data_IF_540065410939
#
_entry.id   IF_540065410939
#
_cell.length_a   1.000
_cell.length_b   1.000
_cell.length_c   1.000
_cell.angle_alpha   90.00
_cell.angle_beta   90.00
_cell.angle_gamma   90.00
#
_symmetry.space_group_name_H-M   'P 1'
#
loop_
_entity.id
_entity.type
_entity.pdbx_description
1 polymer ?
#
# COMPACT_ATOMS: atom_id res chain seq x y z
N UNK A 1 25.32 57.13 36.39
CA UNK A 1 25.70 55.52 36.28
C UNK A 1 24.65 55.09 35.99
N UNK A 2 24.48 55.08 34.81
CA UNK A 2 23.17 54.93 34.34
C UNK A 2 23.72 53.14 33.56
N UNK A 3 23.01 51.85 34.97
CA UNK A 3 23.17 50.42 34.46
C UNK A 3 22.03 50.05 32.70
N UNK A 4 22.84 50.14 31.96
CA UNK A 4 21.90 49.58 30.39
C UNK A 4 22.05 47.83 31.25
N UNK A 5 19.87 47.37 31.61
CA UNK A 5 19.89 46.21 31.24
C UNK A 5 19.84 45.59 29.54
N UNK A 6 20.40 45.09 28.96
CA UNK A 6 20.09 44.44 27.93
C UNK A 6 19.27 42.64 28.06
N UNK A 7 18.32 43.27 27.15
CA UNK A 7 17.21 41.96 27.39
C UNK A 7 17.30 41.66 26.21
N UNK A 8 17.81 40.46 26.40
CA UNK A 8 18.16 39.28 25.67
C UNK A 8 16.64 38.69 24.82
N UNK A 9 16.28 39.05 24.08
CA UNK A 9 14.70 38.56 23.06
C UNK A 9 15.33 37.30 22.87
N UNK A 10 15.01 36.09 23.46
CA UNK A 10 15.34 34.64 22.72
C UNK A 10 14.28 34.76 21.81
N UNK A 11 13.85 34.51 20.48
CA UNK A 11 12.88 34.36 19.81
C UNK A 11 13.04 32.76 19.18
N UNK A 12 12.34 32.24 20.52
CA UNK A 12 11.57 30.52 20.32
C UNK A 12 11.10 30.35 19.22
N UNK A 13 11.94 30.01 17.82
CA UNK A 13 11.55 29.59 16.50
C UNK A 13 10.43 28.53 16.95
N UNK A 14 9.22 28.34 16.65
CA UNK A 14 7.99 27.09 16.94
C UNK A 14 8.92 25.81 16.87
N UNK A 15 9.40 25.09 17.54
CA UNK A 15 10.00 23.95 17.05
C UNK A 15 8.94 23.15 16.46
N UNK A 16 8.75 22.99 15.21
CA UNK A 16 7.98 22.17 14.73
C UNK A 16 8.68 20.35 15.05
N UNK A 17 7.90 20.19 15.79
CA UNK A 17 8.35 18.92 15.94
C UNK A 17 8.49 18.26 14.79
N UNK A 18 9.82 17.45 14.41
CA UNK A 18 9.98 17.09 13.46
C UNK A 18 9.41 15.32 13.41
N UNK A 19 7.81 15.11 13.02
CA UNK A 19 7.68 14.02 12.89
C UNK A 19 8.59 13.64 11.78
N UNK A 20 8.42 11.71 11.56
CA UNK A 20 9.38 11.16 10.40
C UNK A 20 8.88 11.72 9.48
N UNK A 21 9.73 12.31 8.43
CA UNK A 21 9.41 12.79 6.81
C UNK A 21 8.77 11.81 5.91
N UNK A 22 8.15 10.81 6.47
CA UNK A 22 7.70 9.52 5.48
C UNK A 22 6.93 8.40 5.89
N UNK A 23 6.70 7.58 5.57
CA UNK A 23 5.77 6.33 6.05
C UNK A 23 6.65 5.16 7.10
N UNK A 24 6.06 5.25 7.83
CA UNK A 24 6.30 4.37 9.30
C UNK A 24 5.78 2.78 9.19
N UNK A 25 5.38 2.53 7.57
CA UNK A 25 4.93 0.63 7.56
C UNK A 25 5.50 1.24 6.17
N UNK A 26 5.50 -0.29 5.46
CA UNK A 26 5.11 -0.09 3.84
C UNK A 26 4.86 0.61 3.08
N UNK A 27 4.76 0.35 2.31
CA UNK A 27 4.35 1.64 1.03
C UNK A 27 3.80 0.78 0.37
N UNK A 28 2.47 0.78 0.21
CA UNK A 28 1.55 -0.25 -0.37
C UNK A 28 0.85 -0.08 -1.59
N UNK A 29 0.94 1.85 -1.82
CA UNK A 29 0.45 2.23 -3.23
C UNK A 29 0.99 2.99 -3.27
N UNK A 30 1.24 3.47 -4.92
CA UNK A 30 1.57 4.73 -5.42
C UNK A 30 1.13 5.37 -6.79
N UNK A 31 1.03 6.25 -6.92
CA UNK A 31 0.16 6.69 -8.02
C UNK A 31 0.58 8.38 -8.66
N UNK A 32 1.09 8.64 -9.38
CA UNK A 32 1.95 9.90 -9.90
C UNK A 32 1.12 10.51 -11.27
N UNK A 33 0.37 11.82 -11.34
CA UNK A 33 -0.27 12.24 -12.39
C UNK A 33 0.15 13.89 -12.25
N UNK A 34 0.25 14.65 -13.43
CA UNK A 34 0.86 16.58 -13.20
C UNK A 34 1.44 16.56 -12.18
N UNK A 35 2.75 16.09 -11.54
CA UNK A 35 3.58 16.41 -10.79
C UNK A 35 3.34 15.87 -9.31
N UNK A 36 1.91 14.99 -9.28
CA UNK A 36 1.46 14.94 -8.05
C UNK A 36 1.88 13.15 -7.92
N UNK A 37 2.67 13.27 -7.07
CA UNK A 37 2.99 11.89 -6.12
C UNK A 37 2.18 11.49 -5.01
N UNK A 38 1.34 10.46 -4.51
CA UNK A 38 0.68 10.16 -4.05
C UNK A 38 1.26 8.70 -3.20
N UNK A 39 1.53 8.80 -2.09
CA UNK A 39 1.51 7.20 -1.50
C UNK A 39 0.52 6.84 -0.48
N UNK A 40 0.19 5.41 -0.53
CA UNK A 40 -0.67 4.55 0.41
C UNK A 40 0.45 3.77 1.44
N UNK A 41 0.22 4.31 2.78
CA UNK A 41 1.15 2.93 3.68
C UNK A 41 0.39 1.74 4.63
N UNK A 42 1.14 0.91 5.03
CA UNK A 42 0.28 -0.04 6.44
C UNK A 42 0.48 0.82 7.49
N UNK A 43 0.94 2.25 7.23
CA UNK A 43 0.57 3.17 8.56
C UNK A 43 -0.78 3.67 8.56
N UNK A 44 -1.47 3.57 7.85
CA UNK A 44 -3.08 3.99 7.48
C UNK A 44 -3.18 5.52 7.05
N UNK A 45 -1.72 6.57 6.65
CA UNK A 45 -1.08 7.32 5.91
C UNK A 45 -1.42 7.55 4.69
N UNK A 46 -2.18 8.16 3.73
CA UNK A 46 -1.71 8.60 2.62
C UNK A 46 -0.91 10.07 2.57
N UNK A 47 -0.14 10.11 2.01
CA UNK A 47 1.33 11.37 1.96
C UNK A 47 1.05 11.74 0.29
N UNK A 48 0.90 12.87 0.23
CA UNK A 48 1.29 13.89 -1.20
C UNK A 48 2.76 14.28 -0.90
N UNK A 49 3.67 14.13 -1.94
CA UNK A 49 4.77 14.49 -1.67
C UNK A 49 4.59 15.75 -2.76
N UNK A 50 6.01 16.14 -3.21
CA UNK A 50 6.43 16.94 -4.07
C UNK A 50 6.54 16.16 -5.41
N UNK A 51 6.99 16.77 -6.52
CA UNK A 51 6.77 15.66 -7.55
C UNK A 51 8.63 15.06 -7.99
N UNK A 52 9.26 15.26 -6.65
CA UNK A 52 10.57 14.38 -6.90
C UNK A 52 10.48 13.33 -5.83
N UNK A 53 9.28 13.29 -5.02
CA UNK A 53 9.26 12.18 -4.12
C UNK A 53 9.82 12.74 -2.85
N UNK A 54 10.40 13.74 -2.84
CA UNK A 54 11.41 14.03 -1.56
C UNK A 54 10.84 15.09 -0.10
N UNK A 55 10.02 15.19 -0.65
CA UNK A 55 9.05 16.45 0.72
C UNK A 55 8.16 16.02 0.90
N UNK A 56 7.09 15.81 1.94
CA UNK A 56 6.10 15.30 2.47
C UNK A 56 5.25 16.70 2.33
N UNK A 57 4.35 17.25 1.42
CA UNK A 57 3.66 18.25 1.70
C UNK A 57 2.57 18.08 1.73
N UNK A 58 2.03 16.53 2.55
CA UNK A 58 0.83 16.50 3.21
C UNK A 58 0.58 15.59 3.11
N UNK A 59 0.21 14.62 4.73
CA UNK A 59 0.45 13.65 5.17
C UNK A 59 -1.61 13.62 5.74
N UNK A 60 -2.22 12.80 5.19
CA UNK A 60 -3.49 12.60 5.46
C UNK A 60 -4.13 11.33 6.30
N UNK A 61 -4.87 11.69 7.33
CA UNK A 61 -4.58 10.37 8.78
C UNK A 61 -6.40 10.15 8.87
N UNK A 62 -6.19 9.53 7.99
CA UNK A 62 -7.95 9.05 7.83
C UNK A 62 -8.52 7.23 8.01
N UNK A 63 -7.84 6.81 7.67
CA UNK A 63 -7.64 5.23 7.10
C UNK A 63 -7.96 4.40 8.36
N UNK A 64 -8.32 3.78 8.87
CA UNK A 64 -8.25 2.76 9.99
C UNK A 64 -7.09 1.93 9.56
N UNK A 65 -6.34 1.53 9.15
CA UNK A 65 -5.59 0.32 8.95
C UNK A 65 -5.19 0.88 7.69
N UNK A 66 -4.05 -0.28 6.66
CA UNK A 66 -3.73 -0.18 5.87
C UNK A 66 -4.19 1.03 4.51
N UNK A 67 -3.48 1.71 3.73
CA UNK A 67 -3.86 2.47 2.85
C UNK A 67 -3.95 2.10 1.25
N UNK A 68 -4.50 0.98 1.12
CA UNK A 68 -4.11 -0.28 0.45
C UNK A 68 -3.94 0.47 -1.42
N UNK A 69 -4.84 1.71 -1.33
CA UNK A 69 -4.92 2.07 -2.66
C UNK A 69 -4.69 3.63 -2.79
N UNK A 70 -4.33 4.20 -3.74
CA UNK A 70 -4.17 5.79 -3.89
C UNK A 70 -4.41 6.37 -5.36
N UNK A 71 -5.07 7.15 -6.34
CA UNK A 71 -5.31 7.49 -7.06
C UNK A 71 -4.99 9.45 -6.77
N UNK A 72 -4.14 9.56 -8.05
CA UNK A 72 -3.81 11.35 -8.02
C UNK A 72 -5.16 11.67 -8.76
N UNK A 73 -6.03 13.09 -8.65
CA UNK A 73 -6.88 13.95 -9.34
C UNK A 73 -6.10 14.96 -9.92
N UNK A 74 -6.47 15.96 -10.39
CA UNK A 74 -6.29 17.32 -11.11
C UNK A 74 -6.16 18.23 -9.66
N UNK A 75 -7.48 17.89 -9.17
CA UNK A 75 -7.59 19.06 -8.00
C UNK A 75 -7.71 18.32 -6.74
N UNK A 76 -6.65 17.39 -6.89
CA UNK A 76 -6.67 16.11 -5.05
C UNK A 76 -6.22 14.93 -5.19
N UNK A 77 -6.41 14.44 -4.74
CA UNK A 77 -6.53 12.89 -4.54
C UNK A 77 -7.19 12.02 -4.19
N UNK A 78 -7.43 10.61 -4.69
CA UNK A 78 -8.39 9.62 -3.86
C UNK A 78 -7.34 8.62 -2.89
N UNK A 79 -7.64 8.01 -1.87
CA UNK A 79 -7.00 6.95 -1.14
C UNK A 79 -8.41 5.94 -0.87
N UNK A 80 -8.00 4.94 -0.50
CA UNK A 80 -8.57 3.78 -0.45
C UNK A 80 -8.04 2.60 1.10
N UNK A 81 -8.89 2.29 1.62
CA UNK A 81 -7.92 1.14 2.79
C UNK A 81 -9.18 0.19 2.93
N UNK A 82 -7.79 -0.65 4.08
CA UNK A 82 -8.18 -2.17 4.29
C UNK A 82 -10.09 -2.02 5.43
N UNK A 83 -9.82 -0.70 5.87
CA UNK A 83 -11.16 -0.38 6.56
C UNK A 83 -12.27 -0.02 5.19
N UNK A 84 -12.21 0.04 4.52
CA UNK A 84 -13.13 -0.77 3.50
C UNK A 84 -13.80 1.13 3.52
N UNK A 85 -13.14 1.91 3.15
CA UNK A 85 -13.69 3.31 2.91
C UNK A 85 -12.78 3.87 1.84
N UNK A 86 -13.95 4.86 1.08
CA UNK A 86 -12.94 5.60 0.10
C UNK A 86 -13.07 6.84 0.58
N UNK A 87 -11.84 7.68 0.46
CA UNK A 87 -12.06 9.20 0.71
C UNK A 87 -11.67 9.79 -0.30
N UNK A 88 -12.21 10.94 -0.84
CA UNK A 88 -11.42 12.19 -1.39
C UNK A 88 -11.15 13.38 -0.95
N UNK A 89 -9.74 13.89 -1.68
CA UNK A 89 -9.05 14.90 -0.80
C UNK A 89 -9.49 15.70 -2.10
N UNK A 90 -9.53 17.22 -1.81
CA UNK A 90 -9.17 18.14 -2.28
C UNK A 90 -7.93 19.31 -1.97
N UNK A 91 -7.52 19.64 -2.66
CA UNK A 91 -6.15 20.74 -2.62
C UNK A 91 -6.96 21.32 -1.39
N UNK A 92 -5.94 22.02 -0.69
CA UNK A 92 -6.03 23.12 0.48
C UNK A 92 -7.35 22.61 1.63
N UNK A 93 -7.36 21.54 1.11
CA UNK A 93 -9.01 20.89 2.60
C UNK A 93 -8.11 20.30 3.50
N UNK A 94 -7.99 20.41 4.59
CA UNK A 94 -7.48 19.22 5.40
C UNK A 94 -8.19 18.10 5.96
N UNK A 95 -9.18 17.93 5.39
CA UNK A 95 -10.14 16.62 5.87
C UNK A 95 -10.27 16.23 4.21
N UNK A 96 -11.24 15.26 4.47
CA UNK A 96 -11.77 14.28 3.03
C UNK A 96 -12.66 15.29 2.59
N UNK A 97 -12.77 15.97 1.72
CA UNK A 97 -14.45 16.54 0.84
C UNK A 97 -15.29 15.48 1.24
N UNK A 98 -14.78 14.18 0.79
CA UNK A 98 -16.12 13.49 0.60
C UNK A 98 -15.14 12.38 0.81
N UNK A 99 -16.17 10.97 1.67
CA UNK A 99 -16.09 9.56 2.18
C UNK A 99 -17.36 8.62 2.03
N UNK A 100 -16.88 7.56 1.75
CA UNK A 100 -18.03 6.89 1.95
C UNK A 100 -18.40 5.88 3.51
N UNK A 101 -19.32 5.45 3.42
CA UNK A 101 -19.73 4.14 4.56
C UNK A 101 -18.37 2.86 4.59
N UNK A 102 -18.35 2.51 5.61
CA UNK A 102 -17.01 1.25 5.91
C UNK A 102 -18.20 -0.22 4.93
N UNK A 103 -16.93 -0.42 3.81
CA UNK A 103 -17.64 -1.69 3.35
C UNK A 103 -17.39 -3.02 4.11
N UNK A 104 -17.86 -3.96 4.60
CA UNK A 104 -17.59 -4.87 5.32
C UNK A 104 -15.83 -5.49 4.72
N UNK A 105 -15.98 -5.48 3.32
CA UNK A 105 -14.23 -6.08 3.34
C UNK A 105 -13.26 -4.31 2.69
N UNK A 106 -12.00 -4.98 2.61
CA UNK A 106 -10.70 -4.35 2.87
C UNK A 106 -11.28 -3.79 0.81
N UNK A 107 -10.62 -2.71 0.86
CA UNK A 107 -10.49 -2.67 -0.45
C UNK A 107 -9.23 -2.83 -1.07
N UNK A 108 -8.90 -3.43 -2.41
CA UNK A 108 -8.33 -3.98 -2.82
C UNK A 108 -7.81 -3.32 -4.14
N UNK A 109 -8.34 -2.00 -5.17
CA UNK A 109 -8.06 -1.53 -5.99
C UNK A 109 -8.78 -0.68 -6.30
N UNK A 110 -7.92 0.64 -7.13
CA UNK A 110 -8.81 1.95 -7.06
C UNK A 110 -8.51 2.49 -8.57
N UNK A 111 -9.39 2.76 -9.29
CA UNK A 111 -9.15 3.61 -10.35
C UNK A 111 -9.73 4.98 -10.10
N UNK A 112 -9.55 6.02 -11.25
CA UNK A 112 -10.03 7.18 -11.52
C UNK A 112 -10.32 7.96 -12.27
N UNK A 113 -12.07 8.39 -12.68
CA UNK A 113 -11.98 8.88 -14.26
C UNK A 113 -12.05 10.57 -13.77
N UNK A 114 -12.50 11.49 -14.80
CA UNK A 114 -12.59 12.76 -14.42
C UNK A 114 -14.28 12.63 -14.16
N UNK A 115 -15.39 11.53 -14.15
CA UNK A 115 -16.86 11.26 -14.18
C UNK A 115 -16.72 10.48 -12.89
N UNK A 116 -15.98 9.74 -12.35
CA UNK A 116 -16.16 8.31 -11.67
C UNK A 116 -14.57 8.00 -10.89
N UNK A 117 -14.82 7.62 -9.68
CA UNK A 117 -14.12 6.59 -9.08
C UNK A 117 -14.97 5.39 -8.63
N UNK A 118 -13.79 3.92 -8.64
CA UNK A 118 -14.09 2.96 -9.13
C UNK A 118 -13.18 2.07 -7.90
N UNK A 119 -13.66 1.71 -6.80
CA UNK A 119 -13.02 0.72 -5.60
C UNK A 119 -13.33 -0.61 -5.91
N UNK A 120 -12.36 -1.83 -6.03
CA UNK A 120 -12.60 -3.18 -6.05
C UNK A 120 -12.42 -3.73 -4.60
N UNK A 121 -13.05 -4.33 -4.25
CA UNK A 121 -12.52 -5.23 -2.71
C UNK A 121 -12.37 -6.44 -2.65
N UNK A 122 -12.12 -7.12 -1.53
CA UNK A 122 -11.61 -8.50 -1.40
C UNK A 122 -12.26 -9.95 -1.74
N UNK A 123 -13.82 -9.19 -1.55
CA UNK A 123 -15.25 -9.68 -1.54
C UNK A 123 -15.35 -9.69 -3.27
N UNK A 124 -14.78 -9.21 -4.24
CA UNK A 124 -15.19 -8.94 -5.53
C UNK A 124 -16.19 -8.08 -5.99
N UNK A 125 -16.89 -7.48 -5.14
CA UNK A 125 -17.53 -6.14 -5.22
C UNK A 125 -16.81 -5.23 -5.75
N UNK A 126 -17.51 -4.44 -6.59
CA UNK A 126 -16.67 -2.94 -7.07
C UNK A 126 -17.77 -1.90 -6.75
N UNK A 127 -17.43 -0.80 -5.98
CA UNK A 127 -18.28 0.28 -5.76
C UNK A 127 -17.65 1.21 -6.66
N UNK A 128 -18.92 1.96 -7.06
CA UNK A 128 -18.70 2.87 -8.11
C UNK A 128 -19.49 4.33 -8.13
N UNK A 129 -18.45 5.59 -7.80
CA UNK A 129 -18.82 6.85 -7.20
C UNK A 129 -18.90 7.73 -8.21
N UNK A 130 -20.04 8.02 -8.71
CA UNK A 130 -20.24 9.65 -9.55
C UNK A 130 -19.66 10.53 -9.35
N UNK A 131 -18.78 11.00 -9.71
CA UNK A 131 -18.21 12.02 -9.00
C UNK A 131 -19.29 13.70 -8.92
N UNK A 132 -19.84 13.50 -9.94
CA UNK A 132 -20.74 15.19 -10.32
C UNK A 132 -21.90 14.53 -9.07
N UNK A 133 -22.63 13.90 -9.29
CA UNK A 133 -23.99 13.77 -8.24
C UNK A 133 -24.08 12.71 -6.99
N UNK A 134 -22.81 12.48 -6.64
CA UNK A 134 -21.81 11.66 -5.12
C UNK A 134 -23.19 10.24 -5.46
N UNK A 135 -23.62 9.60 -6.70
CA UNK A 135 -24.27 8.47 -6.75
C UNK A 135 -23.39 7.22 -6.58
N UNK A 136 -23.44 6.52 -5.92
CA UNK A 136 -22.88 5.25 -5.27
C UNK A 136 -23.29 4.07 -5.53
N UNK A 137 -22.98 3.00 -6.43
CA UNK A 137 -23.16 1.67 -7.41
C UNK A 137 -22.54 0.90 -6.94
N UNK A 138 -22.77 -0.53 -5.89
CA UNK A 138 -22.29 -1.10 -5.99
C UNK A 138 -22.61 -2.20 -7.11
N UNK A 139 -21.62 -3.24 -7.39
CA UNK A 139 -21.60 -4.63 -8.32
C UNK A 139 -21.07 -5.78 -8.08
N UNK A 140 -21.12 -7.06 -8.07
CA UNK A 140 -20.71 -8.33 -7.80
C UNK A 140 -19.87 -8.32 -9.44
N UNK A 141 -18.54 -8.12 -9.21
CA UNK A 141 -18.27 -8.13 -10.40
C UNK A 141 -17.13 -9.75 -10.55
N UNK A 142 -16.81 -10.38 -8.97
CA UNK A 142 -15.85 -11.13 -9.27
C UNK A 142 -16.03 -12.26 -8.08
N UNK A 143 -15.43 -13.28 -8.24
CA UNK A 143 -15.72 -14.91 -7.28
C UNK A 143 -14.31 -14.59 -6.35
N UNK A 144 -14.11 -13.78 -5.48
CA UNK A 144 -13.07 -13.20 -4.68
C UNK A 144 -12.43 -11.46 -5.13
N UNK A 145 -10.94 -11.55 -4.81
CA UNK A 145 -10.60 -10.63 -4.81
C UNK A 145 -10.58 -9.72 -6.47
N UNK A 146 -10.86 -8.58 -6.18
CA UNK A 146 -10.72 -7.59 -7.52
C UNK A 146 -8.99 -7.20 -7.39
N UNK A 147 -7.87 -7.89 -8.61
CA UNK A 147 -6.72 -7.61 -8.82
C UNK A 147 -6.26 -6.69 -9.63
N UNK A 148 -7.64 -5.78 -10.35
CA UNK A 148 -6.78 -4.88 -10.75
C UNK A 148 -8.08 -4.55 -11.32
N UNK A 149 -8.02 -3.16 -11.22
CA UNK A 149 -9.44 -2.16 -12.35
C UNK A 149 -8.63 -0.50 -12.82
N UNK A 150 -9.06 -0.42 -13.97
CA UNK A 150 -8.69 0.53 -15.14
C UNK A 150 -9.77 1.44 -16.17
N UNK A 151 -9.96 2.35 -15.94
CA UNK A 151 -10.83 3.06 -17.56
C UNK A 151 -9.85 2.70 -18.48
N UNK A 152 -10.51 2.69 -19.57
CA UNK A 152 -10.21 2.73 -20.94
C UNK A 152 -10.30 3.96 -21.90
N UNK A 153 -10.17 4.63 -22.66
CA UNK A 153 -10.11 6.41 -23.27
C UNK A 153 -11.58 6.32 -23.43
N UNK A 154 -12.35 5.48 -24.32
CA UNK A 154 -13.63 5.24 -24.13
C UNK A 154 -14.47 5.39 -22.84
N UNK A 155 -13.75 5.73 -21.48
CA UNK A 155 -15.35 5.40 -20.47
C UNK A 155 -15.35 4.07 -19.84
N UNK A 156 -14.76 2.91 -20.76
CA UNK A 156 -15.23 1.15 -20.14
C UNK A 156 -14.58 1.54 -19.07
N UNK A 157 -15.02 0.85 -17.91
CA UNK A 157 -14.47 -0.32 -17.36
C UNK A 157 -13.97 -1.72 -17.56
N UNK A 158 -12.66 -1.86 -17.29
CA UNK A 158 -12.07 -2.91 -17.43
C UNK A 158 -11.78 -3.68 -15.70
N UNK A 159 -12.28 -4.68 -15.53
CA UNK A 159 -11.63 -5.26 -13.81
C UNK A 159 -10.97 -6.60 -14.02
N UNK A 160 -10.18 -7.48 -13.72
CA UNK A 160 -9.51 -8.58 -13.10
C UNK A 160 -9.46 -8.78 -11.92
N UNK A 161 -9.88 -10.53 -11.59
CA UNK A 161 -10.03 -10.93 -10.34
C UNK A 161 -9.47 -12.34 -10.02
N UNK A 162 -9.34 -12.29 -8.70
CA UNK A 162 -8.50 -13.91 -8.38
C UNK A 162 -9.51 -15.23 -8.78
N UNK A 163 -10.95 -14.79 -9.63
CA UNK A 163 -11.42 -15.34 -9.89
C UNK A 163 -11.17 -16.12 -11.71
N UNK A 164 -10.06 -15.61 -11.88
CA UNK A 164 -8.99 -15.79 -13.47
C UNK A 164 -10.30 -15.12 -14.41
N UNK A 165 -11.19 -14.28 -14.34
CA UNK A 165 -11.71 -13.58 -15.23
C UNK A 165 -11.78 -11.97 -15.08
N UNK A 166 -11.55 -11.86 -16.64
CA UNK A 166 -12.00 -10.37 -16.86
C UNK A 166 -13.05 -9.90 -17.36
N UNK A 167 -13.60 -8.92 -16.89
CA UNK A 167 -14.49 -7.95 -17.80
C UNK A 167 -14.41 -6.58 -17.59
N UNK A 168 -15.31 -6.43 -18.67
CA UNK A 168 -15.65 -5.07 -19.31
C UNK A 168 -16.79 -4.43 -19.45
N UNK A 169 -16.83 -3.62 -18.56
CA UNK A 169 -18.40 -2.91 -18.46
C UNK A 169 -18.36 -1.43 -18.55
N UNK A 170 -19.60 -1.39 -19.28
CA UNK A 170 -20.06 0.33 -19.34
C UNK A 170 -20.44 0.94 -18.35
N UNK A 171 -21.04 2.34 -18.89
CA UNK A 171 -21.24 2.97 -17.71
C UNK A 171 -22.90 2.78 -16.97
N UNK A 172 -23.23 1.77 -17.72
CA UNK A 172 -24.59 1.45 -16.78
C UNK A 172 -24.72 0.50 -15.82
N UNK A 173 -23.30 -0.54 -15.45
CA UNK A 173 -23.18 -1.21 -14.98
C UNK A 173 -23.08 -2.40 -15.44
N UNK A 174 -23.80 -2.37 -16.66
CA UNK A 174 -23.67 -4.16 -17.76
C UNK A 174 -22.02 -4.59 -17.79
N UNK A 175 -22.01 -6.05 -17.58
CA UNK A 175 -21.24 -6.56 -18.53
C UNK A 175 -21.04 -6.77 -19.48
N UNK A 176 -20.29 -5.97 -20.89
CA UNK A 176 -20.59 -5.70 -22.15
C UNK A 176 -19.25 -7.05 -22.90
N UNK A 177 -18.33 -7.46 -22.06
CA UNK A 177 -17.63 -8.51 -22.21
C UNK A 177 -16.90 -9.45 -20.99
N UNK A 178 -16.60 -10.40 -21.50
CA UNK A 178 -15.97 -11.67 -20.13
C UNK A 178 -15.05 -12.74 -21.31
N UNK A 179 -13.93 -12.50 -20.42
CA UNK A 179 -12.37 -13.46 -20.46
C UNK A 179 -12.31 -14.80 -19.62
N UNK A 180 -11.55 -15.71 -19.95
CA UNK A 180 -10.91 -15.73 -19.01
C UNK A 180 -9.64 -15.63 -19.38
N UNK A 181 -8.72 -15.49 -17.70
CA UNK A 181 -7.31 -15.25 -18.22
C UNK A 181 -6.61 -16.44 -17.51
N UNK A 182 -4.77 -16.43 -17.98
CA UNK A 182 -4.35 -17.64 -18.20
C UNK A 182 -3.67 -18.03 -16.47
N UNK A 183 -3.83 -17.69 -15.87
CA UNK A 183 -3.28 -17.81 -14.33
C UNK A 183 -4.06 -16.63 -13.58
N UNK A 184 -3.60 -16.90 -12.21
CA UNK A 184 -3.80 -15.50 -10.82
C UNK A 184 -3.57 -14.49 -11.22
N UNK A 185 -4.15 -13.17 -11.44
CA UNK A 185 -3.51 -11.92 -11.61
C UNK A 185 -2.85 -11.03 -10.17
N UNK A 186 -2.01 -10.18 -10.33
CA UNK A 186 -1.41 -9.96 -9.17
C UNK A 186 -1.49 -8.26 -9.41
N UNK A 187 -1.58 -7.76 -10.76
CA UNK A 187 -1.99 -6.25 -10.99
C UNK A 187 -2.09 -6.16 -12.37
N UNK A 188 -2.83 -4.86 -12.53
CA UNK A 188 -2.94 -4.46 -14.16
C UNK A 188 -2.85 -3.15 -14.26
N UNK A 189 -2.68 -2.45 -15.52
CA UNK A 189 -2.31 -1.06 -15.45
C UNK A 189 -2.60 -1.34 -17.20
N UNK A 190 -2.63 0.22 -17.43
CA UNK A 190 -3.45 -0.01 -18.94
C UNK A 190 -2.81 1.46 -19.84
N UNK A 191 -2.97 1.66 -20.77
CA UNK A 191 -2.39 2.20 -21.77
C UNK A 191 -2.54 1.96 -23.42
N UNK A 192 -3.25 3.64 -23.80
CA UNK A 192 -4.23 3.12 -24.24
C UNK A 192 -5.28 2.32 -24.22
N UNK A 193 -5.96 1.26 -25.31
CA UNK A 193 -6.47 0.35 -25.36
C UNK A 193 -5.78 -0.83 -24.95
N UNK A 194 -4.65 -0.94 -24.43
CA UNK A 194 -4.05 -2.21 -24.61
C UNK A 194 -3.90 -2.09 -23.37
N UNK A 195 -3.79 -3.01 -22.54
CA UNK A 195 -3.86 -3.81 -21.08
C UNK A 195 -2.73 -4.41 -20.76
N UNK A 196 -1.86 -4.49 -19.74
CA UNK A 196 -1.02 -4.52 -18.90
C UNK A 196 -1.31 -5.27 -17.66
N UNK A 197 -0.98 -6.57 -17.54
CA UNK A 197 -1.27 -7.81 -16.45
C UNK A 197 -0.03 -8.54 -15.84
N UNK A 198 0.27 -8.80 -14.99
CA UNK A 198 0.95 -9.44 -14.35
C UNK A 198 0.24 -10.78 -13.37
N UNK A 199 1.19 -11.37 -13.54
CA UNK A 199 1.08 -12.74 -13.12
C UNK A 199 1.88 -13.35 -12.01
N UNK A 200 1.05 -14.56 -10.91
CA UNK A 200 1.90 -14.87 -10.14
C UNK A 200 3.43 -15.77 -10.92
N UNK A 201 3.12 -16.21 -12.12
CA UNK A 201 3.80 -17.23 -12.99
C UNK A 201 5.43 -16.44 -13.41
N UNK A 202 5.22 -15.23 -13.15
CA UNK A 202 6.70 -14.29 -13.78
C UNK A 202 6.76 -14.10 -14.90
N UNK A 203 5.39 -13.77 -15.40
CA UNK A 203 5.05 -13.17 -16.99
C UNK A 203 4.39 -12.31 -16.35
N UNK A 204 4.77 -10.76 -17.72
CA UNK A 204 3.68 -9.88 -17.80
C UNK A 204 3.33 -9.84 -19.16
N UNK A 205 2.06 -9.99 -19.70
CA UNK A 205 1.15 -10.17 -20.68
C UNK A 205 0.74 -8.41 -20.85
N UNK A 206 0.53 -8.14 -22.33
CA UNK A 206 -0.49 -7.77 -23.40
C UNK A 206 -1.24 -8.32 -23.45
N UNK A 207 -2.65 -7.81 -23.08
CA UNK A 207 -3.95 -7.96 -23.86
C UNK A 207 -4.93 -6.70 -24.26
N UNK A 208 -5.43 -6.93 -25.54
CA UNK A 208 -6.12 -5.99 -25.55
C UNK A 208 -7.58 -5.51 -25.03
N UNK A 209 -7.94 -4.81 -25.11
CA UNK A 209 -9.34 -4.25 -24.75
C UNK A 209 -10.55 -4.72 -24.86
N UNK A 210 -10.62 -5.47 -25.83
CA UNK A 210 -11.45 -7.23 -26.28
C UNK A 210 -10.68 -8.62 -25.14
N UNK A 211 -10.11 -8.22 -24.78
CA UNK A 211 -9.72 -9.54 -23.55
C UNK A 211 -8.48 -10.53 -24.56
N UNK A 212 -7.89 -10.66 -25.76
CA UNK A 212 -7.01 -10.74 -26.69
C UNK A 212 -5.86 -11.05 -26.21
N UNK A 213 -5.01 -11.89 -26.22
CA UNK A 213 -3.56 -12.05 -25.80
C UNK A 213 -2.91 -11.42 -26.79
N UNK A 214 -1.93 -10.29 -26.74
CA UNK A 214 -1.12 -9.69 -27.32
C UNK A 214 0.54 -10.27 -27.53
N UNK A 215 1.00 -9.80 -26.54
CA UNK A 215 2.47 -10.02 -26.08
C UNK A 215 2.69 -10.05 -24.75
N UNK A 216 3.36 -11.35 -24.27
CA UNK A 216 4.29 -11.64 -23.23
C UNK A 216 6.07 -11.48 -22.89
N UNK A 217 6.03 -11.70 -21.63
CA UNK A 217 7.54 -11.55 -21.32
C UNK A 217 7.78 -12.55 -19.64
N UNK A 218 8.50 -13.40 -19.95
CA UNK A 218 8.81 -14.30 -18.65
C UNK A 218 9.83 -12.84 -18.56
N UNK A 219 10.15 -12.92 -16.73
CA UNK A 219 11.01 -12.21 -16.81
C UNK A 219 11.39 -12.67 -15.19
N UNK A 220 11.11 -13.27 -14.58
CA UNK A 220 11.89 -14.06 -13.38
C UNK A 220 10.63 -15.32 -13.01
N UNK A 221 11.45 -16.11 -11.75
CA UNK A 221 10.81 -17.25 -11.42
C UNK A 221 10.04 -16.98 -10.57
N UNK A 222 10.51 -15.62 -9.65
CA UNK A 222 9.90 -15.27 -8.48
C UNK A 222 8.11 -14.26 -9.31
N UNK A 223 7.39 -14.72 -8.24
CA UNK A 223 5.94 -13.27 -8.53
C UNK A 223 5.93 -12.19 -8.98
N UNK A 224 5.57 -11.72 -10.11
CA UNK A 224 5.45 -10.45 -10.25
C UNK A 224 4.24 -9.60 -9.50
N UNK A 225 4.80 -8.48 -8.91
CA UNK A 225 3.72 -8.21 -7.53
C UNK A 225 3.14 -6.87 -8.04
N UNK A 226 3.83 -5.97 -8.54
CA UNK A 226 3.46 -4.45 -8.60
C UNK A 226 3.46 -4.62 -10.74
N UNK A 227 2.85 -3.48 -11.39
CA UNK A 227 2.74 -2.92 -12.31
C UNK A 227 2.25 -1.74 -12.74
N UNK A 228 2.95 -1.02 -13.15
CA UNK A 228 2.63 0.33 -13.98
C UNK A 228 2.71 0.80 -15.49
N UNK A 229 2.16 1.58 -15.92
CA UNK A 229 2.26 1.95 -17.46
C UNK A 229 2.22 2.74 -17.59
N UNK A 230 3.01 3.64 -18.98
CA UNK A 230 2.95 5.18 -19.35
C UNK A 230 2.89 5.03 -20.92
N UNK A 231 2.44 5.90 -21.23
CA UNK A 231 2.35 5.87 -23.19
C UNK A 231 3.72 5.24 -23.71
N UNK A 232 4.56 5.34 -22.89
CA UNK A 232 6.02 4.62 -24.18
C UNK A 232 6.70 3.77 -23.02
N UNK A 233 5.78 2.58 -22.03
CA UNK A 233 6.50 1.95 -21.36
C UNK A 233 6.23 1.43 -20.47
N UNK A 234 6.44 -0.02 -19.68
CA UNK A 234 6.18 -0.50 -18.63
C UNK A 234 6.68 -1.09 -17.25
N UNK A 235 6.74 -0.82 -16.37
CA UNK A 235 7.56 -1.02 -15.38
C UNK A 235 6.49 -2.22 -14.63
N UNK A 236 7.10 -3.34 -13.92
CA UNK A 236 7.18 -3.82 -13.14
C UNK A 236 7.70 -4.79 -12.02
N UNK A 237 7.12 -4.89 -10.95
CA UNK A 237 8.70 -5.80 -9.88
C UNK A 237 8.20 -6.64 -9.44
N UNK A 238 8.97 -7.64 -8.81
CA UNK A 238 8.72 -8.93 -8.11
C UNK A 238 8.83 -8.85 -7.05
N UNK A 239 8.27 -10.11 -6.20
CA UNK A 239 8.79 -9.91 -4.52
C UNK A 239 10.12 -9.67 -3.99
N UNK A 240 11.01 -9.70 -4.67
CA UNK A 240 12.37 -10.02 -4.56
C UNK A 240 13.37 -8.60 -4.32
N UNK A 241 12.75 -7.67 -4.74
CA UNK A 241 12.38 -5.91 -5.05
C UNK A 241 12.70 -5.93 -6.71
N UNK A 242 13.12 -6.69 -7.36
CA UNK A 242 13.53 -6.39 -8.63
C UNK A 242 12.88 -5.50 -9.55
N UNK A 243 12.75 -4.66 -10.24
CA UNK A 243 12.18 -3.89 -11.23
C UNK A 243 12.48 -4.06 -12.91
N UNK A 244 11.44 -4.52 -13.53
CA UNK A 244 12.01 -4.14 -15.00
C UNK A 244 11.28 -2.86 -15.66
N UNK A 245 11.79 -2.52 -17.05
CA UNK A 245 11.45 -1.59 -17.17
C UNK A 245 11.23 -1.70 -18.49
N UNK A 246 10.27 -1.61 -19.36
CA UNK A 246 10.04 -2.59 -20.85
C UNK A 246 9.07 -1.16 -21.86
N UNK A 247 9.94 -1.68 -22.58
CA UNK A 247 9.66 -1.15 -24.20
C UNK A 247 8.36 -1.69 -24.76
N UNK A 248 7.24 -0.59 -25.02
CA UNK A 248 5.60 -1.55 -25.96
C UNK A 248 6.25 -0.92 -27.19
N UNK A 249 5.57 -2.21 -27.78
CA UNK A 249 4.88 -3.08 -27.48
C UNK A 249 4.63 -4.42 -27.36
N UNK A 250 6.66 -4.65 -27.58
CA UNK A 250 6.71 -5.56 -27.83
C UNK A 250 7.64 -6.24 -26.34
N UNK A 251 7.50 -5.42 -25.33
CA UNK A 251 7.94 -5.58 -23.87
C UNK A 251 9.32 -6.31 -24.15
N UNK A 252 10.08 -5.01 -24.84
CA UNK A 252 11.74 -5.18 -24.47
C UNK A 252 12.34 -4.90 -23.49
N UNK A 253 13.25 -5.62 -22.85
CA UNK A 253 13.68 -4.96 -21.84
C UNK A 253 14.73 -3.52 -21.93
N UNK A 254 14.42 -2.36 -21.30
CA UNK A 254 15.12 -1.23 -21.68
C UNK A 254 15.98 -1.40 -19.97
N UNK A 255 15.56 -1.37 -19.06
CA UNK A 255 16.56 -1.75 -17.63
C UNK A 255 15.89 -2.49 -16.85
N UNK A 256 16.80 -3.39 -15.53
CA UNK A 256 16.58 -3.87 -14.31
C UNK A 256 17.39 -3.33 -13.32
N UNK A 257 16.21 -2.96 -12.59
CA UNK A 257 16.92 -1.89 -11.39
C UNK A 257 16.44 -2.70 -10.12
N UNK A 258 17.83 -3.08 -8.91
CA UNK A 258 17.77 -4.04 -8.28
C UNK A 258 16.96 -2.20 -6.77
N UNK A 259 15.51 -2.19 -6.82
CA UNK A 259 15.29 -1.20 -5.77
C UNK A 259 15.25 -1.62 -4.75
N UNK A 260 15.06 -2.26 -3.43
CA UNK A 260 15.29 -3.26 -2.43
C UNK A 260 15.25 -4.34 -1.95
N UNK A 261 16.01 -4.53 -0.84
CA UNK A 261 15.71 -5.67 -0.42
C UNK A 261 14.50 -6.37 0.30
N UNK A 262 13.55 -7.04 -0.73
CA UNK A 262 12.63 -7.05 -0.59
C UNK A 262 11.17 -6.83 -1.46
N UNK A 263 9.85 -6.87 -1.19
CA UNK A 263 9.14 -6.99 -2.08
C UNK A 263 8.46 -5.25 -2.44
N UNK A 264 8.82 -5.17 -3.69
CA UNK A 264 8.20 -4.22 -4.09
C UNK A 264 6.52 -3.64 -4.36
N UNK A 265 5.88 -3.21 -3.64
CA UNK A 265 4.65 -3.65 -3.59
C UNK A 265 3.97 -2.51 -4.75
N UNK A 266 4.57 -1.31 -4.68
CA UNK A 266 4.02 -0.05 -5.25
C UNK A 266 4.75 0.44 -6.71
N UNK A 267 3.83 0.62 -7.75
CA UNK A 267 5.17 1.34 -8.91
C UNK A 267 4.08 2.63 -9.10
N UNK A 268 4.70 3.79 -9.94
CA UNK A 268 4.03 4.71 -10.14
C UNK A 268 4.92 5.07 -11.68
N UNK A 269 4.47 4.99 -12.69
CA UNK A 269 5.11 5.32 -14.46
C UNK A 269 4.66 6.68 -14.66
N UNK A 270 5.40 7.36 -15.52
CA UNK A 270 5.04 7.98 -16.72
C UNK A 270 6.06 7.97 -17.24
N UNK A 271 5.95 8.97 -18.42
CA UNK A 271 7.16 9.36 -19.33
C UNK A 271 8.69 9.41 -19.13
N UNK A 272 8.15 10.70 -17.87
CA UNK A 272 10.17 11.23 -17.55
C UNK A 272 10.27 10.48 -16.16
N UNK A 273 9.71 10.03 -15.27
CA UNK A 273 9.79 8.89 -14.04
C UNK A 273 9.21 8.20 -14.00
N UNK A 274 10.31 7.14 -12.92
CA UNK A 274 9.21 5.73 -12.51
C UNK A 274 9.58 6.47 -10.79
N UNK A 275 8.51 5.75 -9.93
CA UNK A 275 8.49 5.67 -8.48
C UNK A 275 8.28 4.33 -8.24
N UNK A 276 9.29 3.79 -7.14
CA UNK A 276 9.00 2.70 -6.49
C UNK A 276 8.73 2.58 -4.72
N UNK A 277 8.05 1.67 -4.52
CA UNK A 277 7.74 1.36 -2.64
C UNK A 277 7.45 0.54 -2.40
N UNK A 278 8.06 -0.26 -0.86
CA UNK A 278 7.80 -1.53 -1.06
C UNK A 278 7.92 -1.70 0.46
N UNK A 279 8.67 -2.63 1.08
CA UNK A 279 8.40 -3.30 2.48
C UNK A 279 9.25 -2.68 3.20
N UNK A 280 10.46 -1.63 2.74
CA UNK A 280 10.89 -0.97 3.84
C UNK A 280 10.51 0.87 3.75
N UNK A 281 9.28 1.06 3.35
CA UNK A 281 8.76 2.23 3.36
C UNK A 281 9.35 3.47 2.79
N UNK A 282 10.45 3.51 2.13
CA UNK A 282 10.95 4.28 1.36
C UNK A 282 10.35 3.98 -0.31
N UNK A 283 10.42 5.77 -0.50
CA UNK A 283 9.42 5.49 -1.63
C UNK A 283 10.85 6.34 -2.70
N UNK A 284 11.20 5.66 -3.96
CA UNK A 284 12.38 6.13 -4.47
C UNK A 284 11.87 6.30 -5.73
N UNK A 285 12.70 7.32 -6.73
CA UNK A 285 12.58 7.70 -7.65
C UNK A 285 13.95 7.31 -8.98
N UNK A 286 13.65 6.69 -10.10
CA UNK A 286 14.70 6.62 -11.20
C UNK A 286 14.25 7.24 -12.30
N UNK A 287 15.09 7.19 -12.95
CA UNK A 287 15.06 7.75 -14.56
C UNK A 287 14.73 6.53 -15.85
N UNK A 288 13.74 6.68 -16.01
CA UNK A 288 13.22 5.73 -16.91
C UNK A 288 13.84 5.90 -18.51
N UNK A 289 15.15 6.09 -18.68
CA UNK A 289 15.94 5.55 -19.18
C UNK A 289 16.60 5.14 -19.56
N UNK A 290 17.16 4.74 -18.38
CA UNK A 290 18.41 3.42 -17.85
C UNK A 290 18.21 3.22 -16.64
N UNK A 291 17.05 3.66 -15.74
CA UNK A 291 16.83 2.95 -14.68
C UNK A 291 18.21 3.28 -13.62
N UNK A 292 18.96 4.24 -13.92
CA UNK A 292 19.50 4.99 -12.93
C UNK A 292 18.56 5.60 -11.70
N UNK A 293 19.15 5.30 -10.68
CA UNK A 293 18.54 6.35 -9.16
C UNK A 293 18.42 7.67 -9.38
N UNK A 294 17.76 8.38 -8.74
CA UNK A 294 17.41 9.62 -9.25
C UNK A 294 17.07 10.75 -7.60
N UNK A 295 17.76 11.45 -7.50
CA UNK A 295 17.69 12.10 -6.03
C UNK A 295 17.94 10.94 -4.89
N UNK A 296 17.90 11.20 -3.81
CA UNK A 296 18.06 10.51 -2.38
C UNK A 296 16.04 9.72 -2.02
N UNK A 297 16.55 8.47 -1.61
CA UNK A 297 15.19 8.23 -1.21
C UNK A 297 15.01 8.97 -0.08
N UNK A 298 13.35 8.29 0.26
CA UNK A 298 12.99 9.05 1.63
C UNK A 298 13.45 7.56 2.82
N UNK A 299 13.63 8.41 3.93
CA UNK A 299 14.10 7.70 4.95
C UNK A 299 13.26 6.36 5.39
N UNK A 300 14.01 5.14 4.59
CA UNK A 300 13.60 4.17 4.73
C UNK A 300 13.30 3.61 6.59
N UNK A 301 12.38 2.27 6.89
CA UNK A 301 12.31 2.21 7.92
C UNK A 301 13.58 1.25 8.53
N UNK A 302 13.51 1.77 10.02
CA UNK A 302 14.69 0.94 11.16
C UNK A 302 14.44 -0.58 10.53
N UNK A 303 15.60 -1.35 10.58
CA UNK A 303 15.22 -2.49 10.50
C UNK A 303 15.54 -3.04 11.52
N UNK A 304 14.24 -4.16 12.01
CA UNK A 304 14.39 -4.74 13.26
C UNK A 304 15.71 -5.56 13.80
N UNK A 305 16.53 -5.58 14.29
CA UNK A 305 17.88 -6.61 14.98
C UNK A 305 17.85 -7.65 14.14
N UNK A 306 19.09 -7.51 13.77
CA UNK A 306 19.20 -9.44 13.29
C UNK A 306 20.37 -9.85 14.18
N UNK A 307 19.95 -10.87 14.91
CA UNK A 307 20.77 -11.44 15.97
C UNK A 307 20.93 -13.00 15.36
N UNK A 308 20.82 -13.43 13.84
CA UNK A 308 20.82 -14.64 13.56
C UNK A 308 20.24 -16.05 14.41
N UNK A 309 19.10 -15.51 14.68
CA UNK A 309 18.43 -16.58 15.67
C UNK A 309 17.04 -16.93 14.86
N UNK A 310 16.55 -17.95 14.74
CA UNK A 310 15.37 -18.29 14.15
C UNK A 310 14.33 -17.25 13.99
N UNK A 311 14.22 -16.95 16.09
CA UNK A 311 13.11 -15.77 15.88
C UNK A 311 13.20 -14.44 15.50
N UNK A 312 14.25 -14.19 14.87
CA UNK A 312 14.63 -12.96 14.35
C UNK A 312 14.25 -13.01 12.47
N UNK A 313 14.32 -14.14 12.33
CA UNK A 313 13.56 -14.53 10.57
C UNK A 313 12.22 -14.52 10.95
N UNK A 314 11.66 -15.34 11.81
CA UNK A 314 10.15 -14.74 11.90
C UNK A 314 9.63 -13.67 12.36
N UNK A 315 10.03 -12.79 13.04
CA UNK A 315 9.76 -11.69 13.16
C UNK A 315 9.93 -10.75 12.26
N UNK A 316 10.52 -10.62 11.06
CA UNK A 316 10.46 -10.17 9.56
C UNK A 316 9.32 -9.85 9.73
N UNK A 317 8.44 -10.49 9.75
CA UNK A 317 6.62 -10.85 9.48
C UNK A 317 6.30 -9.62 9.93
N UNK A 318 6.29 -9.35 11.32
CA UNK A 318 6.08 -8.40 12.23
C UNK A 318 6.66 -7.25 12.64
N UNK A 319 7.82 -7.02 11.82
CA UNK A 319 8.44 -6.28 11.71
C UNK A 319 7.80 -5.13 11.05
N UNK A 320 7.30 -5.44 10.30
CA UNK A 320 6.29 -4.47 8.96
C UNK A 320 5.66 -3.32 9.74
N UNK A 321 4.60 -4.39 10.95
CA UNK A 321 3.92 -3.35 11.71
C UNK A 321 4.33 -2.85 12.76
N UNK A 322 5.21 -3.36 13.54
CA UNK A 322 5.86 -3.29 14.95
C UNK A 322 7.05 -2.91 15.31
N UNK A 323 7.16 -2.06 15.96
CA UNK A 323 8.64 -1.75 16.45
C UNK A 323 9.08 -2.50 17.96
N UNK A 324 10.72 -2.46 17.73
CA UNK A 324 10.67 -3.31 19.15
C UNK A 324 10.99 -2.00 20.08
N UNK A 325 11.71 -0.90 19.61
CA UNK A 325 11.69 0.64 20.51
C UNK A 325 10.77 1.00 21.14
N UNK A 326 11.06 1.83 22.26
CA UNK A 326 10.54 2.71 23.02
C UNK A 326 9.62 3.96 22.09
N UNK A 327 8.53 4.13 22.37
CA UNK A 327 7.82 5.30 21.90
C UNK A 327 7.51 5.45 20.11
N UNK A 328 7.73 4.72 19.49
CA UNK A 328 7.51 4.51 17.53
C UNK A 328 6.09 3.84 17.95
N UNK A 329 5.04 4.83 18.11
CA UNK A 329 3.63 4.78 17.54
C UNK A 329 3.56 5.15 16.04
N UNK A 330 4.60 5.66 14.92
CA UNK A 330 4.37 5.89 13.69
C UNK A 330 3.70 4.37 12.74
N UNK A 331 4.16 3.30 12.97
CA UNK A 331 3.53 1.82 12.46
C UNK A 331 2.26 1.59 12.71
N UNK A 332 2.29 0.78 11.61
CA UNK A 332 0.42 -0.20 11.52
C UNK A 332 0.04 -0.78 13.07
N UNK A 333 1.01 -1.24 13.70
CA UNK A 333 0.68 -1.72 15.11
C UNK A 333 1.68 -0.75 16.20
N UNK A 334 1.45 -0.98 17.39
CA UNK A 334 1.69 -0.75 18.87
C UNK A 334 3.02 -0.91 18.75
N UNK A 335 4.29 -0.15 19.38
CA UNK A 335 5.26 -0.92 19.65
C UNK A 335 5.22 -2.03 20.87
N UNK A 336 6.16 -2.62 20.26
CA UNK A 336 6.25 -4.04 21.37
C UNK A 336 7.15 -3.42 22.48
N UNK A 337 7.57 -2.66 22.42
CA UNK A 337 8.51 -2.49 23.81
C UNK A 337 7.77 -2.64 25.26
N UNK A 338 8.12 -3.37 26.03
CA UNK A 338 7.48 -3.54 27.28
C UNK A 338 6.04 -4.70 26.99
N UNK A 339 6.08 -4.81 25.99
CA UNK A 339 4.63 -5.98 25.42
C UNK A 339 4.07 -7.23 26.65
N UNK A 340 5.52 -7.65 27.60
CA UNK A 340 5.17 -8.78 28.06
C UNK A 340 4.84 -7.88 29.47
N UNK A 341 3.66 -8.71 30.07
CA UNK A 341 2.81 -8.24 31.43
C UNK A 341 2.15 -6.46 30.82
N UNK A 342 1.88 -6.12 29.89
CA UNK A 342 0.97 -5.24 29.53
C UNK A 342 -0.38 -5.84 29.11
N UNK A 343 -1.15 -5.26 29.55
CA UNK A 343 -2.95 -5.22 29.20
C UNK A 343 -2.75 -4.95 27.75
N UNK A 344 -4.09 -5.63 27.21
CA UNK A 344 -4.25 -5.31 25.76
C UNK A 344 -4.90 -3.82 25.58
N UNK A 345 -4.84 -3.55 24.58
CA UNK A 345 -5.07 -1.98 23.88
C UNK A 345 -4.58 -0.73 24.89
N UNK A 346 -3.59 -1.01 25.83
CA UNK A 346 -2.97 -0.32 26.75
C UNK A 346 -1.53 0.46 26.50
N UNK A 347 -0.75 0.29 25.11
CA UNK A 347 -0.23 0.85 24.97
C UNK A 347 0.68 2.15 24.80
N UNK A 348 1.05 3.16 24.83
CA UNK A 348 0.87 4.72 25.17
C UNK A 348 0.97 5.24 24.29
N UNK A 349 0.08 6.33 23.67
CA UNK A 349 0.57 6.87 22.37
C UNK A 349 -0.05 6.38 21.18
N UNK A 350 -0.56 5.35 21.26
CA UNK A 350 -0.77 4.37 20.37
C UNK A 350 -2.55 4.69 20.19
N UNK A 351 -3.57 4.70 18.86
CA UNK A 351 -4.80 4.50 19.07
C UNK A 351 -5.68 2.63 18.65
N UNK A 352 -6.10 2.55 19.34
CA UNK A 352 -6.45 1.21 19.14
C UNK A 352 -7.26 1.71 18.63
N UNK A 353 -7.91 0.40 18.18
CA UNK A 353 -9.40 0.13 17.98
C UNK A 353 -10.20 -0.14 18.86
N UNK A 354 -11.81 0.45 18.73
CA UNK A 354 -13.05 0.09 19.84
C UNK A 354 -12.87 -1.42 20.83
N UNK A 355 -13.15 -2.04 19.17
CA UNK A 355 -13.26 -3.45 19.94
C UNK A 355 -11.94 -4.37 20.70
N UNK A 356 -10.59 -3.76 20.75
CA UNK A 356 -9.67 -4.00 21.44
C UNK A 356 -9.52 -3.95 22.73
N UNK A 357 -10.02 -2.62 23.23
CA UNK A 357 -10.47 -2.30 24.47
C UNK A 357 -11.16 -2.43 25.55
N UNK A 358 -12.14 -3.27 24.92
CA UNK A 358 -13.39 -4.02 25.41
C UNK A 358 -12.76 -5.52 26.50
N UNK A 359 -11.46 -6.10 25.68
CA UNK A 359 -10.70 -7.18 25.84
C UNK A 359 -9.95 -7.32 27.13
N UNK A 360 -10.43 -8.35 28.11
CA UNK A 360 -9.19 -8.87 28.91
C UNK A 360 -8.50 -9.89 28.57
N UNK A 361 -7.35 -9.37 28.06
CA UNK A 361 -5.87 -9.85 27.61
C UNK A 361 -5.09 -8.87 28.30
N UNK A 362 -3.79 -9.82 28.95
CA UNK A 362 -2.54 -9.38 29.82
C UNK A 362 -1.51 -9.97 29.15
N UNK A 363 -0.26 -9.37 27.45
CA UNK A 363 0.72 -10.27 27.07
C UNK A 363 1.12 -10.78 27.72
N UNK A 364 1.72 -12.60 28.10
CA UNK A 364 2.56 -13.28 28.44
C UNK A 364 3.04 -13.85 27.07
N UNK A 365 4.18 -14.72 27.42
CA UNK A 365 4.73 -15.27 26.38
C UNK A 365 3.50 -16.39 25.74
N UNK A 366 2.67 -16.92 26.68
CA UNK A 366 1.44 -18.05 26.08
C UNK A 366 0.40 -17.37 25.87
N UNK A 367 0.67 -15.91 25.96
CA UNK A 367 -0.78 -15.34 25.17
C UNK A 367 -0.23 -14.86 23.65
N UNK A 368 0.72 -14.11 23.42
CA UNK A 368 1.48 -14.32 22.48
C UNK A 368 0.90 -15.24 21.26
N UNK A 369 2.23 -16.71 22.33
CA UNK A 369 2.16 -17.48 21.46
C UNK A 369 0.74 -18.41 20.89
N UNK A 370 -0.20 -18.22 21.38
CA UNK A 370 -1.77 -18.41 21.17
C UNK A 370 -2.47 -17.61 20.73
N UNK A 371 -1.97 -16.51 20.41
CA UNK A 371 -2.19 -15.17 19.14
C UNK A 371 -2.40 -16.03 17.42
N UNK A 372 -0.67 -16.28 17.28
CA UNK A 372 -0.78 -16.68 16.47
C UNK A 372 -0.84 -18.56 16.23
N UNK A 373 -1.19 -18.73 17.29
CA UNK A 373 -1.89 -20.28 17.30
C UNK A 373 -3.01 -20.31 16.65
N UNK A 374 -4.01 -19.40 17.04
CA UNK A 374 -5.85 -19.32 16.76
C UNK A 374 -5.60 -18.07 15.31
N UNK A 375 -4.99 -17.09 15.45
CA UNK A 375 -4.96 -16.49 14.87
C UNK A 375 -5.33 -15.02 14.63
N UNK A 376 -4.97 -14.26 14.39
CA UNK A 376 -5.51 -12.25 14.76
C UNK A 376 -7.16 -12.37 14.36
N UNK A 377 -7.55 -13.04 13.73
CA UNK A 377 -9.31 -13.01 13.45
C UNK A 377 -10.21 -13.26 14.51
N UNK A 378 -9.55 -14.69 15.44
CA UNK A 378 -9.96 -15.08 16.14
C UNK A 378 -9.81 -14.65 17.44
N UNK A 379 -8.49 -14.81 17.79
CA UNK A 379 -8.03 -14.68 19.05
C UNK A 379 -8.06 -13.28 19.89
N UNK A 380 -8.57 -12.28 18.66
CA UNK A 380 -8.30 -10.81 18.96
C UNK A 380 -9.48 -10.03 17.76
N UNK A 381 -10.47 -10.73 17.39
CA UNK A 381 -11.19 -10.05 16.63
C UNK A 381 -11.78 -8.55 16.63
N UNK A 382 -11.35 -7.94 15.46
CA UNK A 382 -11.58 -6.68 15.38
C UNK A 382 -10.25 -5.59 15.94
N UNK A 383 -8.54 -6.77 15.59
CA UNK A 383 -7.80 -6.06 15.40
C UNK A 383 -7.71 -5.24 14.22
N UNK A 384 -6.57 -4.68 13.73
CA UNK A 384 -6.08 -4.42 12.47
C UNK A 384 -5.45 -5.22 11.89
N UNK A 385 -4.48 -6.13 12.42
CA UNK A 385 -3.43 -7.10 12.57
C UNK A 385 -3.86 -8.04 11.29
N UNK A 386 -3.15 -8.39 10.05
CA UNK A 386 -3.85 -9.28 9.51
C UNK A 386 -3.67 -10.44 9.91
N UNK A 387 -4.65 -11.87 9.47
CA UNK A 387 -4.76 -12.82 9.72
C UNK A 387 -3.62 -13.65 9.48
N UNK A 388 -2.66 -14.01 10.82
CA UNK A 388 -1.16 -14.36 10.27
C UNK A 388 -1.00 -15.25 11.40
N UNK A 389 -0.51 -16.48 11.02
CA UNK A 389 -0.61 -17.71 11.80
C UNK A 389 0.71 -18.44 11.72
N UNK A 390 1.19 -18.93 12.73
CA UNK A 390 2.80 -19.33 12.94
C UNK A 390 2.48 -20.70 13.34
N UNK A 391 2.32 -21.73 12.04
CA UNK A 391 2.14 -22.71 12.38
C UNK A 391 2.83 -23.96 13.25
N UNK A 392 4.37 -23.54 12.89
CA UNK A 392 4.78 -24.62 13.84
C UNK A 392 5.20 -23.91 15.40
N UNK A 393 5.14 -24.86 16.06
CA UNK A 393 5.55 -24.59 17.32
C UNK A 393 6.65 -24.45 17.59
N UNK A 394 7.81 -24.72 17.08
CA UNK A 394 8.90 -24.00 17.49
C UNK A 394 9.14 -22.60 17.20
N UNK A 395 8.83 -22.16 15.61
CA UNK A 395 9.43 -20.80 15.33
C UNK A 395 8.57 -20.01 16.65
N UNK A 396 7.22 -20.52 16.49
CA UNK A 396 5.83 -19.55 17.95
C UNK A 396 7.32 -19.53 18.79
N UNK A 397 7.75 -20.20 19.34
CA UNK A 397 8.49 -20.39 20.34
C UNK A 397 9.91 -19.53 20.35
N UNK A 398 10.50 -19.45 19.00
CA UNK A 398 11.57 -18.69 18.79
C UNK A 398 11.20 -17.43 18.55
N UNK A 399 9.99 -16.89 18.35
CA UNK A 399 9.64 -15.47 18.19
C UNK A 399 9.02 -15.06 19.27
N UNK A 400 8.54 -15.43 19.98
CA UNK A 400 8.28 -15.00 21.58
C UNK A 400 9.37 -14.66 22.00
N UNK A 401 10.63 -15.89 22.07
CA UNK A 401 11.70 -16.13 22.89
C UNK A 401 12.31 -14.68 22.25
N UNK A 402 12.16 -14.04 20.76
CA UNK A 402 12.98 -13.18 20.12
C UNK A 402 12.58 -11.68 20.65
N UNK A 403 11.00 -11.50 20.44
CA UNK A 403 10.70 -10.49 21.01
C UNK A 403 11.06 -9.70 22.59
N UNK A 404 10.79 -10.87 23.44
CA UNK A 404 11.30 -11.01 25.22
C UNK A 404 12.52 -11.28 25.50
N UNK A 405 13.56 -10.69 24.43
CA UNK A 405 14.79 -10.12 24.53
C UNK A 405 14.99 -8.72 23.97
N UNK A 406 14.12 -8.38 22.79
CA UNK A 406 14.78 -7.30 22.10
C UNK A 406 13.57 -6.16 22.52
N UNK A 407 12.30 -6.65 23.07
CA UNK A 407 11.53 -5.51 23.08
C UNK A 407 11.49 -5.46 25.00
N UNK A 408 12.68 -5.54 25.36
CA UNK A 408 12.56 -5.02 27.31
C UNK A 408 12.85 -3.19 27.33
#
# INVERSE_FOLDING_TARGET
MLRLCLTLILTAAPVWAQGPMGHSGPVSALSFRSDRLISGGFDGRAILWDQDGATARRIARFHDGNVTAVAATEDGFVSAGQDGRVALWRDGQDHPVRQTSAMTSPVSALTVSDREIVAGFFDGRLLRLERATDRERIVQAHQGRVSGLVFLPGGDLVSIGADLRFARWNADDAQVLGAELPGLPNGMAATGDTLVVVFADGLVRLIADDGTPMSDRFLSDRPLVAVAASATGVATAAVDGTVWLLDLPLLTLRARIAASEGPVWALALSDDALFTAGADGAIRRWSVRDGSAVGAPTMPLARAPQDGSRGAEVYQACAVCHALEPGDHSRAGPSLHGVFGRPIASAPGYAFSDALRGMDIVWSPDSVAELFTQGPEAYTPGSRMPDQRVTDPADRQALVDYIARHSR
#
